data_IF_868423874536
#
_entry.id   IF_868423874536
#
_cell.length_a   1.000
_cell.length_b   1.000
_cell.length_c   1.000
_cell.angle_alpha   90.00
_cell.angle_beta   90.00
_cell.angle_gamma   90.00
#
_symmetry.space_group_name_H-M   'P 1'
#
loop_
_entity.id
_entity.type
_entity.pdbx_description
1 polymer ?
#
# COMPACT_ATOMS: atom_id res chain seq x y z
N UNK A 1 17.85 4.18 22.88
CA UNK A 1 17.39 3.31 21.73
C UNK A 1 18.62 3.14 20.88
N UNK A 2 19.10 1.69 21.10
CA UNK A 2 20.34 1.43 20.46
C UNK A 2 20.37 1.57 19.02
N UNK A 3 21.41 2.82 18.34
CA UNK A 3 21.53 2.82 16.72
C UNK A 3 21.15 1.26 15.79
N UNK A 4 21.27 0.14 16.46
CA UNK A 4 20.55 -0.87 15.94
C UNK A 4 19.55 -1.39 15.72
N UNK A 5 18.45 -0.50 16.42
CA UNK A 5 17.23 -0.53 16.37
C UNK A 5 16.44 0.04 15.08
N UNK A 6 17.43 1.30 15.16
CA UNK A 6 16.47 2.39 13.68
C UNK A 6 16.83 1.71 12.30
N UNK A 7 17.84 0.90 12.28
CA UNK A 7 18.10 0.31 10.90
C UNK A 7 17.74 -0.98 10.58
N UNK A 8 17.30 -1.84 9.05
CA UNK A 8 17.25 -2.92 9.08
C UNK A 8 18.22 -3.73 9.59
N UNK A 9 17.89 -5.33 10.17
CA UNK A 9 18.59 -5.73 10.69
C UNK A 9 19.01 -7.30 10.11
N UNK A 10 18.54 -7.80 9.29
CA UNK A 10 18.31 -8.83 8.20
C UNK A 10 18.43 -8.72 6.99
N UNK A 11 19.49 -9.03 6.36
CA UNK A 11 19.60 -9.32 4.60
C UNK A 11 18.76 -9.72 3.78
N UNK A 12 18.30 -8.85 2.45
CA UNK A 12 17.26 -9.06 1.38
C UNK A 12 17.44 -10.46 1.25
N UNK A 13 18.68 -10.91 0.76
CA UNK A 13 19.09 -12.04 0.10
C UNK A 13 18.80 -13.19 1.20
N UNK A 14 19.15 -13.16 2.45
CA UNK A 14 18.57 -13.97 3.39
C UNK A 14 17.51 -14.31 4.45
N UNK A 15 16.95 -12.99 4.41
CA UNK A 15 15.29 -13.42 4.72
C UNK A 15 14.24 -12.29 3.99
N UNK A 16 14.22 -12.32 2.84
CA UNK A 16 13.41 -11.63 2.45
C UNK A 16 11.83 -11.39 2.93
N UNK A 17 11.20 -12.35 3.79
CA UNK A 17 10.17 -11.63 4.25
C UNK A 17 10.56 -11.09 5.65
N UNK A 18 11.12 -11.37 6.52
CA UNK A 18 11.53 -10.35 7.84
C UNK A 18 12.20 -9.15 6.97
N UNK A 19 12.90 -8.98 5.78
CA UNK A 19 13.55 -7.59 5.30
C UNK A 19 12.38 -6.99 4.93
N UNK A 20 11.56 -7.11 4.29
CA UNK A 20 10.56 -6.52 3.62
C UNK A 20 9.56 -5.55 4.82
N UNK A 21 9.04 -6.79 6.00
CA UNK A 21 8.21 -6.28 6.87
C UNK A 21 9.12 -5.41 7.65
N UNK A 22 10.67 -5.22 7.75
CA UNK A 22 11.31 -3.97 8.23
C UNK A 22 11.43 -2.88 7.92
N UNK A 23 12.06 -3.23 6.06
CA UNK A 23 11.64 -1.81 5.31
C UNK A 23 10.12 -1.17 5.47
N UNK A 24 8.96 -1.78 5.32
CA UNK A 24 7.47 -1.42 5.29
C UNK A 24 7.04 -0.71 6.39
N UNK A 25 7.69 -1.07 7.48
CA UNK A 25 7.40 -0.61 8.91
C UNK A 25 8.50 0.11 9.19
N UNK A 26 9.46 -0.24 9.27
CA UNK A 26 10.54 1.12 10.02
C UNK A 26 10.60 2.29 8.88
N UNK A 27 10.65 2.14 7.70
CA UNK A 27 10.50 3.38 7.09
C UNK A 27 9.21 4.09 6.83
N UNK A 28 8.00 3.56 7.93
CA UNK A 28 6.76 3.66 7.86
C UNK A 28 5.81 4.37 6.79
N UNK A 29 6.29 3.03 5.78
CA UNK A 29 5.28 2.98 4.33
C UNK A 29 4.12 2.78 4.65
N UNK A 30 3.69 1.44 5.73
CA UNK A 30 2.42 1.21 6.29
C UNK A 30 3.04 0.22 7.61
N UNK A 31 2.04 0.17 8.80
CA UNK A 31 1.79 -0.26 10.17
C UNK A 31 0.65 -1.21 10.03
N UNK A 32 0.77 -2.38 11.05
CA UNK A 32 -0.30 -3.73 11.08
C UNK A 32 -1.50 -2.95 11.50
N UNK A 33 -2.68 -3.35 10.75
CA UNK A 33 -3.92 -3.06 11.31
C UNK A 33 -4.68 -4.25 12.51
N UNK A 34 -5.74 -3.94 13.66
CA UNK A 34 -5.89 -4.96 14.07
C UNK A 34 -7.08 -6.17 13.47
N UNK A 35 -7.34 -6.14 11.75
CA UNK A 35 -7.96 -6.63 11.08
C UNK A 35 -6.92 -7.80 10.54
N UNK A 36 -6.76 -9.12 10.96
CA UNK A 36 -6.07 -9.62 9.88
C UNK A 36 -6.20 -9.67 8.51
N UNK A 37 -5.65 -9.27 7.73
CA UNK A 37 -5.33 -9.40 6.07
C UNK A 37 -5.22 -7.55 5.91
N UNK A 38 -5.21 -6.72 6.67
CA UNK A 38 -5.41 -5.41 6.32
C UNK A 38 -4.45 -4.20 7.07
N UNK A 39 -4.00 -3.92 6.54
CA UNK A 39 -2.71 -2.82 6.54
C UNK A 39 -3.22 -1.26 6.72
N UNK A 40 -2.60 -0.40 7.08
CA UNK A 40 -3.03 0.84 7.44
C UNK A 40 -1.62 1.33 6.89
N UNK A 41 -1.53 2.50 5.57
CA UNK A 41 -1.28 2.92 4.51
C UNK A 41 -0.73 4.41 5.40
N UNK A 42 0.43 4.33 5.84
CA UNK A 42 1.30 5.73 6.66
C UNK A 42 1.10 6.93 5.45
N UNK A 43 1.02 8.26 5.99
CA UNK A 43 1.43 9.14 5.22
C UNK A 43 2.16 8.84 3.84
N UNK A 44 3.62 8.42 4.51
CA UNK A 44 4.89 8.33 3.27
C UNK A 44 4.50 7.15 2.03
N UNK A 45 3.86 6.20 2.71
CA UNK A 45 3.15 5.02 1.63
C UNK A 45 2.00 5.25 0.77
N UNK A 46 0.89 6.64 1.61
CA UNK A 46 -0.10 6.90 0.56
C UNK A 46 0.24 7.67 0.10
N UNK A 47 1.30 8.79 0.12
CA UNK A 47 1.85 9.53 -0.64
C UNK A 47 2.28 9.02 -2.85
N UNK A 48 3.09 8.03 -1.98
CA UNK A 48 3.59 6.83 -3.68
C UNK A 48 2.12 6.37 -4.27
N UNK A 49 1.20 5.92 -3.34
CA UNK A 49 0.13 5.40 -4.32
C UNK A 49 -0.57 6.76 -4.74
N UNK A 50 -0.82 7.91 -4.26
CA UNK A 50 -1.18 9.34 -5.12
C UNK A 50 -0.99 9.72 -5.88
N UNK A 51 0.63 9.59 -6.05
CA UNK A 51 1.46 9.95 -7.31
C UNK A 51 1.33 8.63 -8.46
N UNK A 52 1.18 7.32 -8.05
CA UNK A 52 0.65 6.20 -8.98
C UNK A 52 -0.32 6.95 -9.49
N UNK A 53 -1.41 6.66 -8.78
CA UNK A 53 -3.13 6.90 -9.09
C UNK A 53 -3.34 8.45 -10.17
N UNK A 54 -2.13 9.52 -9.65
CA UNK A 54 -2.31 10.74 -10.73
C UNK A 54 -1.75 10.41 -12.19
N UNK A 55 -0.80 9.81 -11.83
CA UNK A 55 -0.20 9.79 -13.09
C UNK A 55 -0.80 8.57 -14.21
N UNK A 56 -1.25 7.38 -13.59
CA UNK A 56 -2.23 6.88 -14.47
C UNK A 56 -3.57 7.75 -14.88
N UNK A 57 -4.48 8.27 -14.33
CA UNK A 57 -5.44 8.87 -14.14
C UNK A 57 -5.24 9.86 -15.59
N UNK A 58 -4.03 10.82 -15.63
CA UNK A 58 -3.82 11.45 -16.59
C UNK A 58 -3.76 10.51 -18.02
N UNK A 59 -2.84 9.90 -17.83
CA UNK A 59 -2.93 9.15 -19.08
C UNK A 59 -4.35 8.10 -19.95
N UNK A 60 -5.23 7.69 -18.24
CA UNK A 60 -6.19 6.89 -19.20
C UNK A 60 -7.49 8.39 -19.33
N UNK A 61 -7.32 9.65 -19.21
CA UNK A 61 -8.23 10.58 -19.39
C UNK A 61 -7.64 11.15 -21.06
N UNK A 62 -6.30 10.97 -21.42
CA UNK A 62 -5.48 11.67 -22.52
C UNK A 62 -6.70 10.39 -23.56
N UNK A 63 -7.18 9.03 -23.06
CA UNK A 63 -7.56 8.11 -24.24
C UNK A 63 -8.79 8.26 -24.26
N UNK A 64 -9.70 9.20 -23.63
CA UNK A 64 -10.91 9.75 -23.42
C UNK A 64 -11.54 8.64 -22.56
N UNK A 65 -11.30 8.41 -21.20
CA UNK A 65 -11.74 7.73 -20.27
C UNK A 65 -12.23 8.53 -19.51
N UNK A 66 -13.68 8.11 -18.42
CA UNK A 66 -13.86 8.89 -17.71
C UNK A 66 -13.88 8.33 -16.55
N UNK A 67 -13.57 8.74 -15.53
CA UNK A 67 -13.86 7.98 -14.04
C UNK A 67 -15.25 7.89 -13.55
N UNK A 68 -15.49 6.55 -12.85
CA UNK A 68 -16.79 6.80 -12.21
C UNK A 68 -17.29 5.81 -11.12
N UNK A 69 -17.99 6.22 -9.81
CA UNK A 69 -17.80 5.59 -8.43
C UNK A 69 -19.22 5.03 -8.50
N UNK A 70 -18.96 3.65 -8.31
CA UNK A 70 -20.16 2.44 -7.88
C UNK A 70 -20.23 2.47 -6.52
N UNK A 71 -21.13 2.07 -5.77
CA UNK A 71 -21.09 1.65 -4.68
C UNK A 71 -20.38 0.44 -4.19
N UNK A 72 -19.92 0.51 -2.66
CA UNK A 72 -19.57 -0.71 -2.50
C UNK A 72 -20.36 -1.96 -2.15
N UNK A 73 -21.45 -1.93 -1.95
CA UNK A 73 -22.14 -2.64 -1.39
C UNK A 73 -22.77 -3.03 -3.23
N UNK A 74 -22.65 -4.42 -3.19
CA UNK A 74 -23.92 -5.33 -4.19
C UNK A 74 -24.52 -5.92 -3.46
N UNK A 75 -25.67 -6.11 -4.20
CA UNK A 75 -27.16 -6.87 -4.18
C UNK A 75 -26.58 -8.15 -4.26
N UNK A 76 -27.04 -9.33 -3.69
CA UNK A 76 -26.49 -10.75 -3.83
C UNK A 76 -26.90 -10.79 -5.26
N UNK A 77 -28.27 -10.82 -5.70
CA UNK A 77 -28.78 -11.11 -7.03
C UNK A 77 -27.91 -10.86 -8.23
N UNK A 78 -26.72 -9.97 -7.61
CA UNK A 78 -26.04 -10.07 -8.82
C UNK A 78 -24.50 -10.22 -8.76
N UNK A 79 -24.32 -11.20 -7.83
CA UNK A 79 -22.87 -11.69 -7.77
C UNK A 79 -23.43 -13.53 -7.90
N UNK A 80 -24.75 -14.06 -7.98
CA UNK A 80 -25.21 -15.34 -8.89
C UNK A 80 -25.33 -15.50 -10.12
#
# INVERSE_FOLDING_TARGET
MSGKDLGITVKKDQDLSEWYTQVVTKAQLADYSSAKGFMVLMPYGYSIWEKIKEDFDKKIKAIGHKNAYFPLLIPERLLK
#
